data_IF_040498558916
#
_entry.id   IF_040498558916
#
_cell.length_a   1.000
_cell.length_b   1.000
_cell.length_c   1.000
_cell.angle_alpha   90.00
_cell.angle_beta   90.00
_cell.angle_gamma   90.00
#
_symmetry.space_group_name_H-M   'P 1'
#
loop_
_entity.id
_entity.type
_entity.pdbx_description
1 polymer ?
#
# COMPACT_ATOMS: atom_id res chain seq x y z
N UNK A 1 -24.44 18.28 2.28
CA UNK A 1 -24.66 16.73 1.66
C UNK A 1 -23.35 15.89 0.81
N UNK A 2 -22.44 15.12 1.33
CA UNK A 2 -21.53 14.74 0.68
C UNK A 2 -22.04 12.93 0.36
N UNK A 3 -22.01 13.06 -0.80
CA UNK A 3 -22.02 11.53 -0.73
C UNK A 3 -20.62 10.47 -0.57
N UNK A 4 -20.79 9.80 0.59
CA UNK A 4 -19.50 8.82 0.58
C UNK A 4 -19.91 7.91 -0.35
N UNK A 5 -19.52 7.98 -1.37
CA UNK A 5 -19.26 6.32 -2.08
C UNK A 5 -17.97 5.54 -2.07
N UNK A 6 -18.40 4.33 -1.58
CA UNK A 6 -17.80 3.56 -1.30
C UNK A 6 -16.76 3.22 -2.16
N UNK A 7 -15.55 3.57 -1.54
CA UNK A 7 -14.08 2.94 -1.92
C UNK A 7 -13.95 1.73 -1.49
N UNK A 8 -13.91 0.91 -3.06
CA UNK A 8 -13.56 -0.13 -3.66
C UNK A 8 -12.22 -0.58 -3.24
N UNK A 9 -11.07 -0.67 -2.38
CA UNK A 9 -10.11 -0.78 -2.38
C UNK A 9 -9.98 -2.51 -2.58
N UNK A 10 -10.27 -2.91 -3.82
CA UNK A 10 -10.54 -4.00 -4.23
C UNK A 10 -8.96 -4.47 -4.17
N UNK A 11 -7.86 -4.87 -3.02
CA UNK A 11 -7.01 -5.56 -3.25
C UNK A 11 -7.95 -7.35 -4.35
N UNK A 12 -7.79 -7.40 -5.35
CA UNK A 12 -8.26 -8.11 -5.81
C UNK A 12 -6.88 -9.41 -6.10
N UNK A 13 -7.47 -10.32 -5.18
CA UNK A 13 -6.28 -11.61 -5.35
C UNK A 13 -6.42 -12.24 -6.40
N UNK A 14 -5.72 -12.41 -7.36
CA UNK A 14 -6.32 -12.69 -8.70
C UNK A 14 -5.36 -13.90 -8.62
N UNK A 15 -5.90 -15.53 -8.69
CA UNK A 15 -4.84 -16.81 -8.80
C UNK A 15 -4.59 -16.20 -10.16
N UNK A 16 -2.96 -16.24 -10.32
CA UNK A 16 -1.72 -16.20 -11.63
C UNK A 16 -2.44 -17.44 -12.29
N UNK A 17 -2.87 -17.50 -13.72
CA UNK A 17 -2.25 -18.88 -14.18
C UNK A 17 -0.96 -18.96 -14.37
N UNK A 18 -0.51 -20.18 -13.70
CA UNK A 18 1.07 -20.87 -13.98
C UNK A 18 1.49 -20.75 -15.29
N UNK A 19 1.94 -19.89 -15.31
CA UNK A 19 3.41 -19.89 -16.49
C UNK A 19 3.96 -21.22 -16.69
N UNK A 20 4.13 -21.98 -17.57
CA UNK A 20 5.12 -22.96 -18.00
C UNK A 20 6.57 -22.47 -17.93
N UNK A 21 7.42 -22.65 -16.90
CA UNK A 21 8.87 -22.59 -17.07
C UNK A 21 9.60 -23.08 -18.43
N UNK A 22 9.43 -22.47 -19.16
CA UNK A 22 10.54 -22.56 -20.29
C UNK A 22 12.50 -22.94 -19.70
N UNK A 23 13.06 -24.08 -20.06
CA UNK A 23 14.65 -23.98 -19.09
C UNK A 23 15.30 -22.97 -20.01
N UNK A 24 16.00 -22.09 -19.26
CA UNK A 24 16.75 -21.60 -19.84
C UNK A 24 18.46 -21.99 -20.33
N UNK A 25 18.71 -22.08 -21.29
CA UNK A 25 19.75 -22.57 -21.57
C UNK A 25 21.46 -21.64 -21.56
N UNK A 26 22.01 -21.85 -20.74
CA UNK A 26 23.00 -21.40 -20.50
C UNK A 26 23.60 -20.61 -21.82
N UNK A 27 24.80 -19.59 -22.03
CA UNK A 27 25.36 -18.92 -22.60
C UNK A 27 26.42 -17.99 -21.82
N UNK A 28 27.62 -18.60 -22.20
CA UNK A 28 28.76 -18.47 -21.76
C UNK A 28 29.49 -17.28 -22.39
N UNK A 29 29.59 -16.25 -21.81
CA UNK A 29 30.71 -15.59 -22.97
C UNK A 29 31.42 -14.63 -22.10
N UNK A 30 32.58 -14.94 -22.05
CA UNK A 30 33.87 -14.50 -20.85
C UNK A 30 34.08 -13.19 -21.55
N UNK A 31 35.05 -12.48 -20.60
CA UNK A 31 35.47 -10.84 -21.10
C UNK A 31 35.40 -9.75 -20.26
N UNK A 32 36.72 -9.58 -19.75
CA UNK A 32 37.17 -8.04 -19.10
C UNK A 32 37.03 -7.70 -17.97
N UNK A 33 38.36 -8.32 -17.04
CA UNK A 33 39.18 -7.48 -16.02
C UNK A 33 39.00 -6.04 -16.06
N UNK A 34 38.31 -5.30 -15.26
CA UNK A 34 38.90 -3.68 -15.36
C UNK A 34 39.02 -3.38 -13.52
N UNK A 35 40.60 -3.83 -13.50
CA UNK A 35 41.15 -2.94 -12.01
C UNK A 35 40.78 -1.63 -12.19
N UNK A 36 39.92 -1.05 -11.13
CA UNK A 36 39.65 0.25 -10.89
C UNK A 36 39.77 0.41 -9.51
N UNK A 37 41.22 0.70 -8.80
CA UNK A 37 40.82 1.05 -7.54
C UNK A 37 40.78 2.47 -7.04
N UNK A 38 39.83 2.07 -6.36
CA UNK A 38 38.90 3.55 -5.76
C UNK A 38 39.39 3.78 -4.16
N UNK A 39 40.33 4.83 -3.99
CA UNK A 39 41.02 5.01 -2.78
C UNK A 39 39.65 5.38 -1.53
N UNK A 40 39.36 5.30 -0.84
CA UNK A 40 38.11 5.41 -0.09
C UNK A 40 38.86 6.24 0.98
N UNK A 41 38.77 7.56 1.18
CA UNK A 41 38.88 8.78 2.39
C UNK A 41 37.81 8.44 3.10
N UNK A 42 38.66 7.97 4.55
CA UNK A 42 37.10 7.96 5.38
C UNK A 42 36.97 9.52 5.88
N UNK A 43 35.79 9.73 5.70
CA UNK A 43 35.57 10.63 6.68
C UNK A 43 34.39 10.54 7.71
N UNK A 44 35.04 10.05 8.85
CA UNK A 44 34.23 10.31 10.05
C UNK A 44 33.55 11.06 10.24
N UNK A 45 32.40 11.79 10.29
CA UNK A 45 31.40 12.33 10.70
C UNK A 45 30.43 12.10 11.65
N UNK A 46 30.84 12.10 12.87
CA UNK A 46 30.01 11.88 13.92
C UNK A 46 28.29 12.22 14.16
N UNK A 47 27.45 11.55 12.76
CA UNK A 47 26.34 12.01 12.62
C UNK A 47 25.10 11.20 13.97
N UNK A 48 24.39 11.71 14.28
CA UNK A 48 23.27 10.84 15.28
C UNK A 48 22.95 9.95 14.85
N UNK A 49 22.86 8.86 15.29
CA UNK A 49 22.82 7.58 15.16
C UNK A 49 21.35 7.28 14.32
N UNK A 50 20.35 8.10 14.54
CA UNK A 50 19.21 8.11 14.39
C UNK A 50 18.93 8.71 12.61
N UNK A 51 20.05 9.52 12.33
CA UNK A 51 20.04 10.40 10.76
C UNK A 51 20.61 9.21 9.66
N UNK A 52 21.75 7.84 10.10
CA UNK A 52 22.37 7.79 9.37
C UNK A 52 21.50 6.35 8.68
N UNK A 53 20.26 5.61 9.75
CA UNK A 53 19.22 4.69 9.43
C UNK A 53 18.18 5.11 8.38
N UNK A 54 17.65 6.69 8.39
CA UNK A 54 16.42 6.97 7.79
C UNK A 54 16.24 7.25 6.31
N UNK A 55 17.74 7.84 5.83
CA UNK A 55 17.56 7.90 4.14
C UNK A 55 17.68 6.52 3.38
N UNK A 56 18.61 5.58 3.90
CA UNK A 56 18.63 4.58 3.01
C UNK A 56 17.11 3.72 3.04
N UNK A 57 16.60 3.32 4.48
CA UNK A 57 14.95 2.92 4.44
C UNK A 57 14.20 3.79 4.02
N UNK A 58 14.68 5.27 4.35
CA UNK A 58 13.38 5.70 2.77
C UNK A 58 13.80 5.73 1.27
N UNK A 59 14.78 5.30 1.06
CA UNK A 59 15.23 5.38 -0.58
C UNK A 59 14.67 3.52 -0.47
N UNK A 60 14.12 2.94 0.14
CA UNK A 60 14.17 1.60 -0.28
C UNK A 60 12.84 1.47 -0.11
N UNK A 61 11.98 2.32 0.63
CA UNK A 61 10.93 1.93 0.04
C UNK A 61 10.37 3.05 -0.97
N UNK A 62 10.95 4.07 -1.52
CA UNK A 62 10.78 4.70 -2.37
C UNK A 62 10.64 3.86 -3.65
N UNK A 63 12.20 3.02 -4.15
CA UNK A 63 12.22 1.98 -4.84
C UNK A 63 10.78 1.17 -5.05
N UNK A 64 10.76 0.80 -3.80
CA UNK A 64 9.24 -0.57 -3.48
C UNK A 64 8.15 0.31 -4.54
N UNK A 65 7.85 1.79 -3.73
CA UNK A 65 6.53 2.12 -4.31
C UNK A 65 6.77 2.87 -6.16
N UNK A 66 7.75 2.19 -6.45
CA UNK A 66 7.84 2.76 -8.06
C UNK A 66 8.02 2.17 -8.58
N UNK A 67 7.99 0.74 -8.55
CA UNK A 67 7.97 -1.01 -8.72
C UNK A 67 6.50 -1.29 -8.50
N UNK A 68 5.84 -0.98 -7.36
CA UNK A 68 4.58 -0.87 -7.35
C UNK A 68 3.70 -0.18 -9.00
N UNK A 69 3.66 1.34 -8.53
CA UNK A 69 3.74 2.07 -9.53
C UNK A 69 3.54 1.83 -11.25
N UNK A 70 4.83 0.67 -11.44
CA UNK A 70 4.83 0.43 -12.41
C UNK A 70 4.53 -1.10 -12.80
N UNK A 71 3.62 -1.84 -11.97
CA UNK A 71 3.08 -3.01 -11.26
C UNK A 71 4.27 -4.10 -11.74
N UNK A 72 5.75 -4.11 -11.10
CA UNK A 72 6.43 -4.66 -11.29
C UNK A 72 6.61 -5.68 -10.14
N UNK A 73 5.83 -7.22 -10.13
CA UNK A 73 5.80 -7.63 -9.41
C UNK A 73 7.14 -8.22 -8.58
N UNK A 74 7.96 -8.69 -9.48
CA UNK A 74 9.33 -9.12 -9.08
C UNK A 74 10.59 -8.47 -9.06
N UNK A 75 9.93 -7.14 -9.25
CA UNK A 75 11.22 -6.16 -8.66
C UNK A 75 10.36 -5.85 -7.07
N UNK A 76 9.09 -5.51 -6.68
CA UNK A 76 8.46 -5.13 -5.39
C UNK A 76 8.64 -6.26 -4.67
N UNK A 77 8.48 -7.32 -5.04
CA UNK A 77 8.38 -8.70 -4.53
C UNK A 77 10.31 -8.89 -4.10
N UNK A 78 11.21 -8.56 -4.81
CA UNK A 78 12.42 -8.52 -4.45
C UNK A 78 12.92 -7.57 -2.97
N UNK A 79 11.81 -6.42 -3.11
CA UNK A 79 12.30 -5.64 -2.26
C UNK A 79 11.36 -6.27 -0.67
N UNK A 80 10.89 -6.79 -0.10
CA UNK A 80 10.39 -7.45 0.43
C UNK A 80 11.44 -7.83 1.44
N UNK A 81 11.06 -8.40 3.11
CA UNK A 81 12.02 -9.22 3.91
C UNK A 81 12.08 -10.31 3.40
N UNK A 82 12.93 -11.56 3.59
CA UNK A 82 13.04 -12.28 2.68
C UNK A 82 11.87 -13.34 3.23
N UNK A 83 11.67 -13.10 4.68
CA UNK A 83 10.40 -14.13 5.06
C UNK A 83 8.87 -13.61 4.53
N UNK A 84 8.90 -11.92 4.25
CA UNK A 84 7.93 -11.87 3.65
C UNK A 84 7.53 -12.15 1.56
N UNK A 85 8.84 -12.41 1.36
CA UNK A 85 8.81 -12.79 -0.09
C UNK A 85 8.51 -14.25 -0.30
N UNK A 86 9.09 -14.99 1.07
CA UNK A 86 8.83 -16.83 0.91
C UNK A 86 7.46 -17.10 1.06
N UNK A 87 6.66 -15.80 1.95
CA UNK A 87 5.55 -16.36 2.19
C UNK A 87 5.04 -15.66 1.33
N UNK A 88 4.38 -14.77 0.03
CA UNK A 88 3.67 -14.10 -0.77
C UNK A 88 3.91 -14.96 -1.73
N UNK A 89 5.17 -15.53 -2.11
CA UNK A 89 5.83 -16.34 -3.58
C UNK A 89 4.70 -17.78 -3.25
N UNK A 90 4.90 -18.44 -1.48
CA UNK A 90 3.85 -19.59 -1.92
C UNK A 90 2.73 -19.71 -1.70
N UNK A 91 2.10 -18.14 -0.83
CA UNK A 91 0.93 -17.97 -1.59
C UNK A 91 -0.07 -17.54 -2.53
N UNK A 92 0.89 -17.65 -3.86
CA UNK A 92 0.60 -17.07 -5.26
C UNK A 92 0.28 -15.49 -4.89
N UNK A 93 0.99 -14.71 -4.06
CA UNK A 93 -0.31 -13.27 -3.57
C UNK A 93 1.01 -12.33 -4.35
N UNK A 94 0.25 -11.65 -4.83
CA UNK A 94 0.99 -10.63 -6.22
C UNK A 94 1.18 -9.02 -5.13
N UNK A 95 2.25 -8.57 -5.09
CA UNK A 95 2.68 -7.46 -4.22
C UNK A 95 2.76 -6.44 -4.88
N UNK A 96 2.48 -6.04 -6.46
CA UNK A 96 2.61 -5.15 -7.27
C UNK A 96 1.39 -5.03 -8.07
N UNK A 97 -0.24 -5.23 -7.12
CA UNK A 97 -1.42 -5.03 -8.12
C UNK A 97 -1.77 -3.83 -9.42
N UNK A 98 -1.91 -3.97 -10.23
CA UNK A 98 -2.35 -3.13 -11.14
C UNK A 98 -2.64 -1.97 -10.38
N UNK A 99 -1.99 -1.13 -10.68
CA UNK A 99 -2.56 0.46 -10.29
C UNK A 99 -2.92 1.20 -11.34
N UNK A 100 -3.25 2.68 -11.18
CA UNK A 100 -3.66 3.48 -12.30
C UNK A 100 -2.79 4.28 -12.57
N UNK A 101 -2.20 4.79 -14.41
CA UNK A 101 -1.28 5.49 -14.37
C UNK A 101 -1.34 6.65 -13.85
N UNK A 102 -2.53 7.32 -13.45
CA UNK A 102 -2.79 8.60 -12.54
C UNK A 102 -2.03 8.22 -10.89
N UNK A 103 -1.62 7.57 -10.67
CA UNK A 103 -1.61 7.01 -9.19
C UNK A 103 0.01 8.08 -8.67
N UNK A 104 0.28 8.34 -7.77
CA UNK A 104 1.32 9.64 -7.56
C UNK A 104 1.62 8.58 -6.20
N UNK A 105 2.92 9.18 -5.41
CA UNK A 105 3.33 8.84 -3.59
C UNK A 105 4.30 10.65 -3.49
N UNK A 106 3.73 10.79 -2.22
CA UNK A 106 4.61 11.38 -1.43
C UNK A 106 5.41 10.85 -0.19
N UNK A 107 6.60 10.81 0.07
CA UNK A 107 6.55 10.31 1.34
C UNK A 107 6.98 11.71 2.01
N UNK A 108 6.35 11.75 3.08
CA UNK A 108 6.19 12.69 4.55
C UNK A 108 6.79 12.72 5.52
N UNK A 109 6.95 11.78 6.31
CA UNK A 109 7.56 11.96 7.45
C UNK A 109 8.51 10.49 8.27
N UNK A 110 9.11 9.94 8.43
CA UNK A 110 10.26 9.27 8.61
C UNK A 110 10.93 8.89 10.07
N UNK A 111 10.68 7.83 10.76
CA UNK A 111 10.87 7.80 12.29
C UNK A 111 11.42 6.41 12.55
N UNK A 112 12.50 6.36 13.50
CA UNK A 112 13.34 5.26 13.65
C UNK A 112 12.80 4.36 14.51
N UNK A 113 12.29 3.68 14.81
CA UNK A 113 11.45 2.48 15.73
C UNK A 113 12.35 1.72 16.62
N UNK A 114 12.05 1.33 17.97
CA UNK A 114 12.70 0.00 18.69
C UNK A 114 13.91 0.47 18.84
N UNK A 115 14.71 -0.27 19.41
CA UNK A 115 16.41 -0.16 20.46
C UNK A 115 17.24 -0.64 19.55
N UNK A 116 16.86 -1.11 18.87
CA UNK A 116 18.08 -1.96 17.65
C UNK A 116 18.56 -0.92 16.65
N UNK A 117 17.70 0.13 16.22
CA UNK A 117 17.18 1.19 15.27
C UNK A 117 17.49 0.05 13.59
N UNK A 118 16.70 -1.13 14.07
CA UNK A 118 16.95 -1.50 12.37
C UNK A 118 15.57 -1.67 11.90
N UNK A 119 14.71 -1.12 12.35
CA UNK A 119 13.06 -0.40 12.15
C UNK A 119 13.22 0.82 11.74
N UNK A 120 12.53 1.25 10.56
CA UNK A 120 12.20 2.21 10.48
C UNK A 120 10.72 2.44 9.68
N UNK A 121 9.67 2.88 10.63
CA UNK A 121 8.04 3.71 10.04
C UNK A 121 8.63 4.74 8.97
N UNK A 122 8.02 4.69 7.77
CA UNK A 122 7.74 5.39 6.56
C UNK A 122 6.59 5.93 6.13
N UNK A 123 6.24 7.11 6.58
CA UNK A 123 5.00 7.48 6.41
C UNK A 123 5.18 8.39 4.43
N UNK A 124 3.70 8.55 4.41
CA UNK A 124 3.54 8.36 2.89
C UNK A 124 1.89 8.48 2.59
N UNK A 125 2.12 9.63 1.50
CA UNK A 125 0.85 9.65 0.61
C UNK A 125 0.39 9.09 -0.26
N UNK A 126 -0.65 8.37 -0.90
CA UNK A 126 -0.49 8.21 -1.74
C UNK A 126 -1.88 8.49 -2.58
N UNK A 127 -1.86 8.80 -3.65
CA UNK A 127 -2.94 9.74 -4.68
C UNK A 127 -3.52 8.63 -5.99
N UNK A 128 -4.48 8.74 -6.26
CA UNK A 128 -5.09 7.60 -7.08
C UNK A 128 -6.46 8.81 -7.87
N UNK A 129 -6.52 8.48 -9.14
CA UNK A 129 -7.65 8.86 -9.65
C UNK A 129 -8.33 7.84 -10.13
N UNK A 130 -9.58 7.20 -9.71
CA UNK A 130 -10.21 6.16 -10.35
C UNK A 130 -11.03 6.53 -12.02
N UNK A 131 -11.66 5.44 -12.39
CA UNK A 131 -12.13 6.15 -13.74
C UNK A 131 -13.42 6.90 -14.06
N UNK A 132 -14.05 7.07 -12.99
CA UNK A 132 -15.01 7.98 -12.68
C UNK A 132 -14.45 9.65 -12.52
N UNK A 133 -13.52 10.03 -12.39
CA UNK A 133 -12.18 11.51 -12.20
C UNK A 133 -12.41 11.84 -10.86
N UNK A 134 -12.84 10.32 -9.95
CA UNK A 134 -12.39 10.77 -8.09
C UNK A 134 -11.16 10.79 -7.80
N UNK A 135 -10.84 11.80 -6.96
CA UNK A 135 -8.91 11.52 -6.65
C UNK A 135 -9.53 11.47 -4.96
N UNK A 136 -8.56 10.26 -5.48
CA UNK A 136 -8.70 9.69 -3.58
C UNK A 136 -7.61 9.54 -2.97
N UNK A 137 -6.95 10.46 -1.71
CA UNK A 137 -5.75 10.28 -1.29
C UNK A 137 -5.71 9.81 0.47
N UNK A 138 -4.71 8.29 -0.05
CA UNK A 138 -4.79 7.98 1.22
C UNK A 138 -3.30 7.84 2.00
N UNK A 139 -3.32 8.05 3.28
CA UNK A 139 -1.70 8.17 4.32
C UNK A 139 -1.56 6.81 4.67
N UNK A 140 -0.27 5.93 4.20
CA UNK A 140 0.41 4.81 4.72
C UNK A 140 1.63 5.02 5.23
N UNK A 141 2.04 4.04 6.21
CA UNK A 141 3.27 4.11 7.14
C UNK A 141 3.60 2.77 6.46
N UNK A 142 4.96 2.73 5.77
CA UNK A 142 5.48 1.81 5.27
C UNK A 142 6.11 1.28 6.73
N UNK A 143 6.59 -0.38 6.81
CA UNK A 143 7.47 -0.37 8.05
C UNK A 143 8.96 -1.00 7.45
N UNK A 144 9.63 -0.69 7.31
CA UNK A 144 11.10 -1.20 6.73
C UNK A 144 11.86 -1.76 7.70
N UNK A 145 12.61 -2.70 7.50
CA UNK A 145 13.09 -3.47 8.16
C UNK A 145 14.96 -3.64 8.23
N UNK A 146 15.97 -3.35 8.75
CA UNK A 146 17.25 -3.70 8.16
C UNK A 146 17.50 -5.50 8.30
N UNK A 147 17.85 -5.88 6.89
CA UNK A 147 18.48 -7.10 6.34
C UNK A 147 19.84 -7.47 6.30
N UNK A 148 20.27 -8.18 6.33
CA UNK A 148 21.72 -8.40 5.79
C UNK A 148 22.42 -7.90 4.64
N UNK A 149 20.99 -8.17 3.93
CA UNK A 149 21.23 -7.21 2.00
C UNK A 149 20.94 -6.10 2.21
N UNK A 150 20.58 -5.39 3.41
CA UNK A 150 20.36 -4.02 3.36
C UNK A 150 18.75 -3.95 3.74
N UNK A 151 17.67 -2.80 3.57
CA UNK A 151 16.72 -2.34 4.12
C UNK A 151 15.42 -2.99 3.14
N UNK A 152 14.23 -3.71 3.83
CA UNK A 152 13.23 -4.48 3.40
C UNK A 152 11.88 -4.00 3.85
N UNK A 153 10.96 -4.00 2.77
CA UNK A 153 9.54 -4.00 3.59
C UNK A 153 9.07 -4.98 4.42
N UNK A 154 8.62 -4.76 5.71
CA UNK A 154 8.36 -5.79 6.64
C UNK A 154 6.40 -5.47 6.32
N UNK A 155 5.46 -4.74 5.65
CA UNK A 155 4.36 -4.30 5.53
C UNK A 155 4.40 -3.36 5.69
N UNK A 156 2.53 -2.54 5.84
CA UNK A 156 2.11 -1.36 6.20
C UNK A 156 1.16 -1.36 7.50
N UNK A 157 1.20 0.36 7.60
CA UNK A 157 -0.14 0.17 8.44
C UNK A 157 -0.94 1.51 7.76
N UNK A 158 -2.30 1.22 7.71
CA UNK A 158 -3.42 2.68 7.03
C UNK A 158 -4.83 2.46 7.57
N UNK A 159 -5.17 3.81 7.80
CA UNK A 159 -6.11 4.00 8.41
C UNK A 159 -7.60 3.83 7.27
N UNK A 160 -8.37 3.20 7.42
CA UNK A 160 -9.59 2.89 6.53
C UNK A 160 -11.42 3.19 7.18
N UNK A 161 -10.84 3.65 8.52
CA UNK A 161 -12.13 4.10 9.42
C UNK A 161 -11.61 5.28 10.45
N UNK A 162 -12.08 6.06 10.23
CA UNK A 162 -11.48 7.33 11.62
C UNK A 162 -12.01 6.92 12.76
N UNK A 163 -13.38 5.62 13.22
CA UNK A 163 -13.44 5.35 14.35
C UNK A 163 -12.83 4.13 14.57
N UNK A 164 -11.73 3.79 14.12
CA UNK A 164 -11.44 2.47 14.38
C UNK A 164 -9.79 2.82 14.00
N UNK A 165 -8.75 1.63 15.10
CA UNK A 165 -7.62 1.79 14.89
C UNK A 165 -7.07 1.65 13.34
N UNK A 166 -5.93 2.00 12.87
CA UNK A 166 -5.23 1.73 11.68
C UNK A 166 -4.75 0.45 11.31
N UNK A 167 -5.27 -0.07 10.36
CA UNK A 167 -5.32 -1.44 9.91
C UNK A 167 -3.43 -1.71 9.59
N UNK A 168 -3.03 -2.81 10.67
CA UNK A 168 -1.73 -2.92 10.11
C UNK A 168 -1.17 -4.53 9.47
N UNK A 169 -0.71 -4.39 8.19
CA UNK A 169 -0.83 -5.51 6.98
C UNK A 169 0.79 -6.07 7.47
N UNK A 170 0.63 -7.38 7.92
CA UNK A 170 2.20 -7.86 7.77
C UNK A 170 2.35 -8.71 6.84
N UNK A 171 3.68 -8.45 5.74
CA UNK A 171 3.91 -9.39 5.10
C UNK A 171 4.56 -10.67 5.28
N UNK A 172 5.47 -10.73 6.37
CA UNK A 172 5.23 -11.94 6.72
C UNK A 172 4.56 -12.87 7.27
N UNK A 173 3.39 -12.16 7.49
CA UNK A 173 1.92 -13.36 8.16
C UNK A 173 0.76 -12.81 7.01
N UNK A 174 0.51 -13.24 5.93
CA UNK A 174 -0.22 -13.05 4.68
C UNK A 174 -1.07 -13.98 4.65
N UNK A 175 -1.66 -14.76 5.67
CA UNK A 175 -2.61 -15.35 6.50
C UNK A 175 -3.47 -13.93 7.37
N UNK A 176 -2.84 -13.55 8.06
CA UNK A 176 -3.41 -12.95 9.39
C UNK A 176 -4.01 -11.46 7.84
N UNK A 177 -3.27 -11.14 7.18
CA UNK A 177 -3.74 -9.96 6.12
C UNK A 177 -4.89 -10.33 5.68
N UNK A 178 -4.50 -11.66 5.04
CA UNK A 178 -5.85 -11.75 4.29
C UNK A 178 -7.63 -11.87 4.66
N UNK A 179 -7.36 -12.07 6.51
CA UNK A 179 -8.08 -12.57 7.39
C UNK A 179 -8.48 -10.88 7.55
N UNK A 180 -8.00 -10.00 7.52
CA UNK A 180 -7.66 -8.76 8.18
C UNK A 180 -8.57 -7.47 6.73
N UNK A 181 -8.07 -8.47 5.44
CA UNK A 181 -8.70 -7.90 4.43
C UNK A 181 -10.13 -7.77 4.30
N UNK A 182 -10.82 -9.64 4.36
CA UNK A 182 -11.91 -10.23 4.57
C UNK A 182 -12.89 -8.97 5.73
N UNK A 183 -12.31 -8.55 7.00
CA UNK A 183 -13.31 -8.44 8.33
C UNK A 183 -12.98 -7.19 7.48
N UNK A 184 -12.22 -6.16 6.60
CA UNK A 184 -12.64 -4.54 6.47
C UNK A 184 -13.26 -4.66 5.29
N UNK A 185 -13.69 -5.59 4.47
CA UNK A 185 -14.73 -5.87 3.25
C UNK A 185 -15.66 -6.29 3.71
N UNK A 186 -16.34 -6.98 4.81
CA UNK A 186 -17.34 -6.96 6.11
C UNK A 186 -17.70 -5.93 6.36
N UNK A 187 -17.24 -5.58 6.93
CA UNK A 187 -17.39 -3.94 7.60
C UNK A 187 -17.88 -2.64 7.15
N UNK A 188 -16.97 -2.74 5.82
CA UNK A 188 -17.33 -1.33 4.18
C UNK A 188 -18.95 -1.87 3.73
N UNK A 189 -19.15 -3.68 3.68
CA UNK A 189 -20.42 -3.89 3.19
C UNK A 189 -21.65 -3.29 4.20
N UNK A 190 -20.99 -3.78 5.51
CA UNK A 190 -22.19 -3.40 6.64
C UNK A 190 -22.45 -2.01 6.49
N UNK A 191 -21.57 -1.13 6.68
CA UNK A 191 -21.90 0.37 6.52
C UNK A 191 -22.14 1.07 5.07
N UNK A 192 -22.25 0.16 4.64
CA UNK A 192 -22.82 0.76 3.02
C UNK A 192 -24.65 0.18 3.18
N UNK A 193 -24.89 -0.99 4.05
CA UNK A 193 -26.49 -0.98 4.12
C UNK A 193 -26.59 -0.31 4.75
N UNK A 194 -25.81 0.26 6.39
CA UNK A 194 -26.59 1.18 7.23
C UNK A 194 -26.60 2.40 6.19
N UNK A 195 -26.08 2.89 5.42
CA UNK A 195 -26.43 4.21 5.23
C UNK A 195 -27.70 4.03 3.74
N UNK A 196 -27.55 3.17 2.91
CA UNK A 196 -29.06 2.78 2.30
C UNK A 196 -30.06 2.51 3.13
N UNK A 197 -30.33 2.02 4.27
CA UNK A 197 -31.52 1.55 5.35
C UNK A 197 -31.97 3.49 5.38
N UNK A 198 -31.02 4.31 6.36
CA UNK A 198 -31.10 5.22 6.58
C UNK A 198 -31.39 6.48 5.61
N UNK A 199 -31.18 6.63 4.32
CA UNK A 199 -31.41 7.30 2.95
C UNK A 199 -32.79 7.10 2.79
N UNK A 200 -33.38 5.80 2.78
CA UNK A 200 -34.82 4.53 2.72
C UNK A 200 -35.89 5.54 3.47
N UNK A 201 -35.04 5.41 4.52
CA UNK A 201 -35.97 5.65 5.77
C UNK A 201 -36.10 7.59 5.92
N UNK A 202 -35.57 8.14 4.89
CA UNK A 202 -35.47 9.98 5.06
C UNK A 202 -36.22 10.22 3.87
N UNK A 203 -36.46 9.66 3.03
CA UNK A 203 -37.62 9.94 1.80
C UNK A 203 -38.92 10.59 2.36
N UNK A 204 -39.69 12.13 1.64
CA UNK A 204 -39.80 12.53 2.74
C UNK A 204 -41.87 12.58 2.58
N UNK A 205 -42.09 12.74 3.48
CA UNK A 205 -43.67 12.94 3.72
C UNK A 205 -43.99 14.61 3.64
N UNK A 206 -43.19 15.25 2.70
CA UNK A 206 -43.60 16.65 2.49
C UNK A 206 -44.38 16.76 0.89
N UNK A 207 -45.17 16.34 0.89
CA UNK A 207 -46.18 15.89 -0.63
C UNK A 207 -46.87 15.98 -0.54
N UNK A 208 -48.30 16.18 0.48
CA UNK A 208 -49.17 16.40 0.73
C UNK A 208 -49.69 16.99 1.77
N UNK A 209 -49.93 18.79 1.44
CA UNK A 209 -50.13 19.88 2.11
C UNK A 209 -50.02 20.80 1.53
N UNK A 210 -50.41 21.00 0.18
CA UNK A 210 -51.09 22.87 -0.19
C UNK A 210 -51.25 22.05 -1.82
N UNK A 211 -52.80 22.00 -1.86
CA UNK A 211 -53.50 22.39 -2.99
C UNK A 211 -54.94 22.30 -2.03
N UNK A 212 -55.44 23.36 -1.75
CA UNK A 212 -57.38 23.14 -1.76
C UNK A 212 -57.41 24.63 -1.54
N UNK A 213 -57.06 25.86 -1.69
CA UNK A 213 -58.06 26.96 -1.89
C UNK A 213 -59.09 27.04 -2.96
N UNK A 214 -60.20 26.97 -2.71
CA UNK A 214 -61.52 27.05 -3.19
C UNK A 214 -61.92 28.83 -3.74
N UNK A 215 -61.74 28.89 -5.01
CA UNK A 215 -61.95 30.43 -5.28
C UNK A 215 -63.81 30.23 -5.12
N UNK A 216 -63.94 31.33 -4.06
CA UNK A 216 -65.40 31.52 -4.17
C UNK A 216 -65.46 33.09 -5.09
N UNK A 217 -67.05 32.75 -5.48
CA UNK A 217 -67.76 33.93 -6.26
C UNK A 217 -67.81 35.19 -5.77
#
# INVERSE_FOLDING_TARGET
MAAFRSMSVTFKVWPQPRSPRLPWRAVLSAGCLILASISQSGCSSGGSRGSASIEPAKAAVAAFLEAIKRGDDEVASGMLTKVARAKTEEMGISVAPPVNDTATYAITECEVVGEADDLVHVGTTWTDTDADGFKTTDNVVWVARLEPEGWRVVGMAMRIFDDLPPLLLNFEDPEDMLAKQEMVSKELQKRAEQEAKAAANQTPQSRTASERTPVQK
#
